data_IF_863164253105
#
_entry.id   IF_863164253105
#
_cell.length_a   1.000
_cell.length_b   1.000
_cell.length_c   1.000
_cell.angle_alpha   90.00
_cell.angle_beta   90.00
_cell.angle_gamma   90.00
#
_symmetry.space_group_name_H-M   'P 1'
#
loop_
_entity.id
_entity.type
_entity.pdbx_description
1 polymer ?
#
# COMPACT_ATOMS: atom_id res chain seq x y z
N UNK A 1 -9.49 1.83 6.43
CA UNK A 1 -8.97 1.62 4.85
C UNK A 1 -8.02 0.07 4.18
N UNK A 2 -8.74 -0.45 3.20
CA UNK A 2 -8.20 -1.63 2.35
C UNK A 2 -8.21 -1.52 1.11
N UNK A 3 -6.90 -0.89 1.17
CA UNK A 3 -6.79 -0.33 -0.90
C UNK A 3 -5.33 -1.13 -1.17
N UNK A 4 -5.05 -2.18 -2.01
CA UNK A 4 -4.20 -3.20 -2.43
C UNK A 4 -3.94 -4.26 -1.10
N UNK A 5 -5.04 -5.16 -0.97
CA UNK A 5 -4.60 -5.93 0.49
C UNK A 5 -3.67 -7.05 -0.52
N UNK A 6 -3.62 -7.02 -1.85
CA UNK A 6 -2.42 -7.87 -2.32
C UNK A 6 -1.29 -7.13 -2.16
N UNK A 7 -0.80 -6.23 -1.89
CA UNK A 7 0.41 -5.92 -1.69
C UNK A 7 0.93 -4.76 -0.34
N UNK A 8 -0.55 -4.74 0.63
CA UNK A 8 -0.08 -4.70 2.12
C UNK A 8 -0.94 -4.92 2.65
N UNK A 9 -0.52 -5.46 4.23
CA UNK A 9 -1.16 -6.28 5.00
C UNK A 9 -1.06 -4.97 6.27
N UNK A 10 -2.50 -4.69 7.02
CA UNK A 10 -2.63 -4.25 7.90
C UNK A 10 -3.16 -5.09 8.72
N UNK A 11 -1.88 -5.33 10.18
CA UNK A 11 -2.08 -6.57 11.16
C UNK A 11 -2.55 -5.70 12.39
N UNK A 12 -2.82 -6.79 13.24
CA UNK A 12 -3.42 -6.39 14.60
C UNK A 12 -2.51 -5.90 15.56
N UNK A 13 -0.85 -6.05 14.73
CA UNK A 13 -0.18 -5.01 15.72
C UNK A 13 -0.10 -3.63 15.23
N UNK A 14 -1.15 -2.83 14.65
CA UNK A 14 -1.55 -2.12 14.04
C UNK A 14 -0.80 -1.68 13.01
N UNK A 15 0.65 -1.89 12.43
CA UNK A 15 1.31 -2.04 11.85
C UNK A 15 1.18 -2.24 10.43
N UNK A 16 1.33 -1.70 9.39
CA UNK A 16 1.40 -1.78 7.65
C UNK A 16 2.25 -2.68 7.80
N UNK A 17 2.53 -3.51 6.32
CA UNK A 17 3.19 -4.70 6.11
C UNK A 17 3.59 -4.92 4.69
N UNK A 18 4.19 -3.98 4.12
CA UNK A 18 4.43 -4.53 2.52
C UNK A 18 4.53 -6.19 2.03
N UNK A 19 3.87 -6.71 1.56
CA UNK A 19 3.91 -7.80 1.06
C UNK A 19 4.21 -8.23 -0.57
N UNK A 20 4.31 -7.56 -0.89
CA UNK A 20 5.10 -7.24 -2.42
C UNK A 20 5.66 -5.91 -2.23
N UNK A 21 6.68 -5.78 -2.66
CA UNK A 21 8.13 -4.55 -2.72
C UNK A 21 7.86 -4.13 -4.10
N UNK A 22 7.80 -5.24 -5.29
CA UNK A 22 7.48 -4.57 -6.71
C UNK A 22 5.97 -5.24 -7.57
N UNK A 23 5.32 -4.35 -6.71
CA UNK A 23 3.96 -4.74 -7.38
C UNK A 23 3.74 -4.48 -8.86
N UNK A 24 2.90 -5.59 -9.37
CA UNK A 24 2.98 -5.59 -11.54
C UNK A 24 2.12 -4.00 -11.73
N UNK A 25 2.74 -3.45 -12.73
CA UNK A 25 2.78 -2.03 -13.14
C UNK A 25 1.14 -2.11 -13.09
N UNK A 26 0.12 -2.72 -13.68
CA UNK A 26 -1.48 -2.01 -13.86
C UNK A 26 -1.82 -2.61 -12.28
N UNK A 27 -1.34 -2.22 -11.22
CA UNK A 27 -1.78 -2.39 -9.82
C UNK A 27 -1.22 -0.52 -9.53
N UNK A 28 -0.20 0.29 -10.20
CA UNK A 28 0.17 1.69 -10.06
C UNK A 28 -1.10 2.55 -9.67
N UNK A 29 -1.86 2.09 -10.30
CA UNK A 29 -3.12 3.15 -10.19
C UNK A 29 -3.80 2.80 -8.80
N UNK A 30 -3.89 2.12 -8.22
CA UNK A 30 -4.61 1.37 -7.01
C UNK A 30 -3.16 1.72 -5.83
N UNK A 31 -1.93 1.62 -6.38
CA UNK A 31 -1.21 2.01 -5.18
C UNK A 31 -1.01 3.66 -5.20
N UNK A 32 -1.33 4.80 -6.07
CA UNK A 32 -1.83 5.65 -6.12
C UNK A 32 -2.45 6.13 -4.92
N UNK A 33 -3.72 5.62 -5.22
CA UNK A 33 -4.93 6.24 -4.14
C UNK A 33 -4.71 5.40 -2.98
N UNK A 34 -3.68 4.42 -2.83
CA UNK A 34 -3.65 3.95 -1.50
C UNK A 34 -2.77 4.81 -0.85
N UNK A 35 -1.66 5.57 -1.30
CA UNK A 35 -0.93 6.70 -0.68
C UNK A 35 -1.68 7.90 -0.82
N UNK A 36 -2.44 8.27 -1.48
CA UNK A 36 -3.28 9.51 -1.47
C UNK A 36 -3.91 9.73 -0.38
N UNK A 37 -5.03 8.54 0.05
CA UNK A 37 -5.63 8.41 0.75
C UNK A 37 -4.98 7.65 2.64
N UNK A 38 -3.30 7.58 2.62
CA UNK A 38 -2.89 6.85 3.99
C UNK A 38 -2.79 8.27 4.69
N UNK A 39 -3.08 8.44 6.28
CA UNK A 39 -3.80 9.51 6.47
C UNK A 39 -1.95 9.83 7.82
N UNK A 40 -0.87 8.66 7.46
CA UNK A 40 0.01 8.23 8.50
C UNK A 40 1.08 8.93 7.57
N UNK A 41 1.27 9.07 6.25
CA UNK A 41 2.12 8.85 5.12
C UNK A 41 2.96 7.49 5.23
N UNK A 42 2.36 6.38 5.49
CA UNK A 42 2.90 4.97 6.18
C UNK A 42 3.49 4.58 4.90
N UNK A 43 3.01 5.11 3.55
CA UNK A 43 3.79 4.06 2.23
C UNK A 43 4.26 5.15 1.65
N UNK A 44 4.69 4.92 0.34
CA UNK A 44 5.00 5.75 -0.98
C UNK A 44 6.04 4.91 -1.97
N UNK A 45 5.23 5.48 -3.32
CA UNK A 45 5.59 4.77 -4.26
C UNK A 45 7.25 5.46 -4.96
N UNK A 46 8.20 4.67 -4.58
CA UNK A 46 9.33 5.01 -5.72
C UNK A 46 9.46 4.29 -7.07
N UNK A 47 10.39 5.11 -8.18
CA UNK A 47 9.92 4.68 -9.38
C UNK A 47 10.76 5.68 -10.48
#
# INVERSE_FOLDING_TARGET
MRICPEVFEVRSDGFLYVLQEEPPEPLRPQLEEAVEMCPMDAIRIEG
#
